data_IF_416038307449
#
_entry.id   IF_416038307449
#
_cell.length_a   1.000
_cell.length_b   1.000
_cell.length_c   1.000
_cell.angle_alpha   90.00
_cell.angle_beta   90.00
_cell.angle_gamma   90.00
#
_symmetry.space_group_name_H-M   'P 1'
#
loop_
_entity.id
_entity.type
_entity.pdbx_description
1 polymer ?
#
# COMPACT_ATOMS: atom_id res chain seq x y z
N UNK A 1 22.38 60.45 9.91
CA UNK A 1 20.98 60.03 10.43
C UNK A 1 19.67 60.03 8.97
N UNK A 2 19.49 58.51 9.20
CA UNK A 2 18.17 58.43 8.73
C UNK A 2 18.03 57.62 8.53
N UNK A 3 17.60 56.17 9.09
CA UNK A 3 16.98 54.58 8.74
C UNK A 3 16.21 54.68 8.14
N UNK A 4 16.05 53.79 7.08
CA UNK A 4 15.09 53.00 6.40
C UNK A 4 15.20 51.78 7.05
N UNK A 5 13.70 51.59 7.63
CA UNK A 5 13.35 50.39 8.20
C UNK A 5 13.66 49.08 6.91
N UNK A 6 13.65 47.87 7.68
CA UNK A 6 13.63 46.53 7.23
C UNK A 6 12.23 45.99 6.88
N UNK A 7 11.48 45.62 5.38
CA UNK A 7 10.63 45.36 5.43
C UNK A 7 9.94 44.46 6.24
N UNK A 8 8.59 44.38 6.13
CA UNK A 8 7.73 43.14 7.32
C UNK A 8 7.74 41.87 7.07
N UNK A 9 8.08 40.58 8.04
CA UNK A 9 7.53 39.82 7.64
C UNK A 9 6.07 39.46 7.47
N UNK A 10 5.28 39.22 6.23
CA UNK A 10 4.20 38.67 6.00
C UNK A 10 4.53 37.49 5.52
N UNK A 11 5.04 36.20 6.36
CA UNK A 11 4.75 34.50 5.73
C UNK A 11 4.82 33.82 6.56
N UNK A 12 4.05 34.04 7.97
CA UNK A 12 3.41 33.01 8.66
C UNK A 12 2.21 32.13 8.51
N UNK A 13 1.33 33.38 8.95
CA UNK A 13 -0.48 33.17 9.12
C UNK A 13 -0.88 32.46 7.86
N UNK A 14 -0.58 32.88 6.16
CA UNK A 14 -0.90 32.89 5.09
C UNK A 14 -0.48 30.86 4.87
N UNK A 15 0.62 30.60 5.44
CA UNK A 15 1.54 29.05 5.00
C UNK A 15 0.39 28.57 5.89
N UNK A 16 0.16 28.56 7.27
CA UNK A 16 -0.58 27.51 8.18
C UNK A 16 -2.03 27.59 7.58
N UNK A 17 -2.36 28.41 7.35
CA UNK A 17 -4.24 28.56 6.57
C UNK A 17 -4.04 27.98 5.28
N UNK A 18 -2.84 27.26 4.61
CA UNK A 18 -2.89 26.99 2.91
C UNK A 18 -2.40 25.19 2.85
N UNK A 19 -1.64 25.58 4.43
CA UNK A 19 -1.23 23.63 4.96
C UNK A 19 -2.44 22.97 5.55
N UNK A 20 -3.15 24.01 6.45
CA UNK A 20 -4.44 23.20 6.71
C UNK A 20 -5.28 23.11 5.79
N UNK A 21 -5.70 23.88 4.65
CA UNK A 21 -6.91 23.82 3.88
C UNK A 21 -6.40 22.29 3.26
N UNK A 22 -4.87 22.39 2.91
CA UNK A 22 -4.60 21.32 1.62
C UNK A 22 -4.62 20.19 2.35
N UNK A 23 -4.27 19.65 3.71
CA UNK A 23 -3.86 18.74 4.77
C UNK A 23 -5.67 18.21 4.86
N UNK A 24 -6.73 19.36 4.96
CA UNK A 24 -8.30 18.83 5.07
C UNK A 24 -8.71 18.58 3.90
N UNK A 25 -8.03 19.00 2.40
CA UNK A 25 -8.64 18.49 1.00
C UNK A 25 -8.37 16.86 0.62
N UNK A 26 -7.25 16.89 1.44
CA UNK A 26 -6.31 15.39 1.05
C UNK A 26 -7.25 14.21 1.89
N UNK A 27 -7.58 14.78 3.05
CA UNK A 27 -8.10 14.01 3.90
C UNK A 27 -9.97 13.57 3.87
N UNK A 28 -10.16 14.42 3.40
CA UNK A 28 -11.65 14.36 2.62
C UNK A 28 -11.36 13.58 1.18
N UNK A 29 -10.45 13.92 0.53
CA UNK A 29 -10.19 12.71 -0.58
C UNK A 29 -10.14 11.27 -0.28
N UNK A 30 -9.42 11.37 0.39
CA UNK A 30 -9.16 9.69 1.09
C UNK A 30 -10.11 9.40 1.85
N UNK A 31 -11.19 9.88 2.34
CA UNK A 31 -12.45 9.77 2.98
C UNK A 31 -13.53 9.36 2.05
N UNK A 32 -13.65 9.91 0.69
CA UNK A 32 -14.68 9.80 -0.64
C UNK A 32 -14.18 8.45 -0.99
N UNK A 33 -12.62 8.54 -1.10
CA UNK A 33 -12.25 6.81 -2.08
C UNK A 33 -12.48 5.90 -1.37
N UNK A 34 -12.72 5.84 0.32
CA UNK A 34 -12.89 4.69 0.88
C UNK A 34 -14.26 4.53 1.10
N UNK A 35 -15.38 5.49 0.44
CA UNK A 35 -16.54 5.30 0.75
C UNK A 35 -16.91 4.63 -0.91
N UNK A 36 -16.32 5.29 -1.57
CA UNK A 36 -16.12 4.72 -3.10
C UNK A 36 -15.71 3.00 -3.11
N UNK A 37 -14.61 2.94 -2.40
CA UNK A 37 -14.07 1.43 -2.49
C UNK A 37 -15.10 0.58 -2.01
N UNK A 38 -16.06 0.88 -0.61
CA UNK A 38 -17.05 -0.08 0.21
C UNK A 38 -18.40 -0.28 -0.97
N UNK A 39 -18.44 1.25 -1.38
CA UNK A 39 -19.68 0.90 -2.66
C UNK A 39 -19.41 -0.26 -3.93
N UNK A 40 -18.45 -0.03 -4.09
CA UNK A 40 -17.75 -0.79 -5.22
C UNK A 40 -17.47 -2.62 -5.06
N UNK A 41 -17.04 -2.65 -3.33
CA UNK A 41 -17.34 -3.99 -2.87
C UNK A 41 -18.28 -4.50 -2.97
N UNK A 42 -19.22 -3.83 -2.43
CA UNK A 42 -20.87 -4.31 -2.09
C UNK A 42 -20.88 -4.54 -3.61
N UNK A 43 -20.97 -3.89 -4.79
CA UNK A 43 -21.65 -3.95 -5.84
C UNK A 43 -20.37 -5.51 -6.75
N UNK A 44 -19.61 -5.30 -6.15
CA UNK A 44 -18.44 -7.00 -6.66
C UNK A 44 -19.06 -8.04 -6.33
N UNK A 45 -19.21 -8.03 -4.66
CA UNK A 45 -19.61 -9.31 -4.22
C UNK A 45 -20.80 -9.95 -4.82
N UNK A 46 -21.84 -8.75 -5.02
CA UNK A 46 -22.94 -9.04 -5.73
C UNK A 46 -23.21 -9.65 -7.10
N UNK A 47 -22.06 -9.11 -7.90
CA UNK A 47 -22.02 -9.35 -9.35
C UNK A 47 -21.28 -10.69 -9.56
N UNK A 48 -20.34 -11.13 -8.83
CA UNK A 48 -18.88 -12.79 -8.57
C UNK A 48 -19.98 -13.54 -7.72
N UNK A 49 -20.52 -13.18 -6.63
CA UNK A 49 -21.18 -13.85 -5.69
C UNK A 49 -20.25 -15.28 -4.83
N UNK A 50 -20.66 -15.81 -4.68
CA UNK A 50 -19.49 -16.50 -3.13
C UNK A 50 -18.67 -17.06 -4.24
N UNK A 51 -18.63 -17.79 -5.18
CA UNK A 51 -17.68 -18.26 -6.34
C UNK A 51 -16.55 -17.81 -6.85
N UNK A 52 -16.94 -16.29 -7.01
CA UNK A 52 -15.83 -15.29 -7.57
C UNK A 52 -15.34 -14.84 -6.30
N UNK A 53 -16.18 -14.57 -5.44
CA UNK A 53 -15.42 -14.20 -4.17
C UNK A 53 -14.28 -15.13 -3.43
N UNK A 54 -14.20 -16.21 -3.66
CA UNK A 54 -14.20 -17.06 -3.41
C UNK A 54 -12.41 -17.56 -4.25
N UNK A 55 -12.26 -17.49 -5.54
CA UNK A 55 -11.32 -17.11 -6.54
C UNK A 55 -10.26 -15.94 -5.90
N UNK A 56 -11.39 -15.07 -6.09
CA UNK A 56 -10.43 -13.23 -5.64
C UNK A 56 -9.80 -14.16 -4.15
N UNK A 57 -10.52 -14.54 -3.23
CA UNK A 57 -9.26 -14.53 -1.84
C UNK A 57 -8.38 -15.14 -1.87
N UNK A 58 -8.98 -16.49 -2.43
CA UNK A 58 -7.86 -18.15 -2.52
C UNK A 58 -6.68 -17.15 -3.33
N UNK A 59 -6.55 -16.18 -4.68
CA UNK A 59 -5.85 -15.92 -5.52
C UNK A 59 -4.95 -15.05 -4.83
N UNK A 60 -5.67 -13.90 -3.67
CA UNK A 60 -5.13 -12.98 -3.34
C UNK A 60 -4.12 -13.22 -2.44
N UNK A 61 -4.50 -14.36 -1.30
CA UNK A 61 -4.34 -15.19 -0.38
C UNK A 61 -2.68 -16.00 -0.65
N UNK A 62 -2.26 -16.60 -1.67
CA UNK A 62 -1.78 -17.16 -2.15
C UNK A 62 -0.32 -16.26 -2.36
N UNK A 63 -0.87 -15.23 -3.31
CA UNK A 63 -0.12 -14.24 -3.98
C UNK A 63 0.42 -13.34 -2.53
N UNK A 64 -0.22 -12.22 -1.51
CA UNK A 64 -0.11 -11.94 -0.45
C UNK A 64 1.05 -12.44 0.19
N UNK A 65 0.80 -14.04 0.45
CA UNK A 65 1.92 -14.62 1.10
C UNK A 65 3.33 -14.80 0.61
N UNK A 66 3.13 -14.79 -0.50
CA UNK A 66 4.65 -14.61 -1.31
C UNK A 66 5.21 -13.27 -1.61
N UNK A 67 4.37 -12.79 -1.39
CA UNK A 67 4.46 -11.24 -1.58
C UNK A 67 5.83 -10.67 -0.72
N UNK A 68 5.88 -11.10 0.70
CA UNK A 68 6.90 -10.90 1.44
C UNK A 68 8.13 -11.12 0.70
N UNK A 69 8.41 -12.37 -0.12
CA UNK A 69 9.29 -12.43 -0.72
C UNK A 69 10.00 -11.17 -1.71
N UNK A 70 9.44 -10.11 -1.99
CA UNK A 70 9.60 -9.51 -2.81
C UNK A 70 9.63 -8.08 -2.27
N UNK A 71 8.89 -8.22 -1.09
CA UNK A 71 9.10 -6.48 -0.58
C UNK A 71 10.53 -6.74 0.29
N UNK A 72 10.54 -7.82 1.26
CA UNK A 72 11.72 -8.28 2.11
C UNK A 72 12.12 -7.26 3.05
N UNK A 73 10.98 -6.33 3.59
CA UNK A 73 11.54 -4.91 4.63
C UNK A 73 12.14 -4.03 3.86
N UNK A 74 12.35 -3.83 2.68
CA UNK A 74 13.20 -2.59 2.33
C UNK A 74 12.21 -1.36 2.21
N UNK A 75 10.87 -0.89 2.12
CA UNK A 75 10.30 -0.06 2.71
C UNK A 75 10.52 0.45 3.67
N UNK A 76 10.14 -0.01 5.20
CA UNK A 76 10.78 0.55 6.33
C UNK A 76 12.11 0.71 6.88
N UNK A 77 13.01 -0.12 6.02
CA UNK A 77 15.01 0.52 5.85
C UNK A 77 15.00 1.97 5.08
N UNK A 78 14.13 1.71 3.96
CA UNK A 78 14.38 3.06 2.97
C UNK A 78 13.94 4.04 3.90
N UNK A 79 12.40 4.04 4.42
CA UNK A 79 12.08 5.17 5.15
C UNK A 79 12.98 5.46 6.23
N UNK A 80 13.28 4.83 6.98
CA UNK A 80 14.81 4.65 7.79
C UNK A 80 16.05 5.88 7.61
N UNK A 81 16.79 4.98 6.68
CA UNK A 81 17.82 5.70 5.73
C UNK A 81 17.49 6.57 5.25
N UNK A 82 16.66 6.64 4.71
CA UNK A 82 16.86 8.10 3.69
C UNK A 82 16.23 9.36 4.48
N UNK A 83 15.44 9.04 5.40
CA UNK A 83 14.89 10.55 6.58
C UNK A 83 15.96 10.89 6.77
N UNK A 84 16.61 9.61 7.36
CA UNK A 84 18.45 10.35 8.22
C UNK A 84 19.19 10.90 6.76
N UNK A 85 19.09 10.90 5.68
CA UNK A 85 19.90 11.47 4.66
C UNK A 85 19.57 11.50 3.42
N UNK A 86 18.54 12.19 3.06
CA UNK A 86 17.50 12.36 1.52
C UNK A 86 18.68 12.25 0.59
N UNK A 87 19.90 12.49 0.47
CA UNK A 87 20.89 12.78 -0.64
C UNK A 87 20.82 11.07 -1.23
N UNK A 88 20.80 9.50 -0.19
CA UNK A 88 20.49 8.75 -0.46
C UNK A 88 19.73 7.71 -1.21
N UNK A 89 18.30 9.23 -1.50
CA UNK A 89 17.41 8.09 -2.25
C UNK A 89 17.56 7.91 -3.70
N UNK A 90 18.43 8.17 -4.33
CA UNK A 90 17.95 7.78 -5.53
C UNK A 90 18.97 6.71 -5.93
N UNK A 91 20.11 6.77 -5.09
CA UNK A 91 20.90 5.12 -4.95
C UNK A 91 20.13 3.91 -4.06
N UNK A 92 19.13 4.47 -3.01
CA UNK A 92 18.22 3.55 -2.48
C UNK A 92 17.35 2.66 -3.67
N UNK A 93 16.95 3.94 -3.95
CA UNK A 93 15.65 3.28 -4.98
C UNK A 93 16.47 2.33 -6.17
N UNK A 94 17.13 2.56 -6.12
CA UNK A 94 18.00 1.56 -8.14
C UNK A 94 18.40 0.61 -7.25
N UNK A 95 19.02 0.46 -6.11
CA UNK A 95 19.24 -0.74 -5.65
C UNK A 95 18.42 -1.75 -5.60
N UNK A 96 17.11 -1.07 -4.61
CA UNK A 96 16.17 -1.86 -3.72
C UNK A 96 15.49 -2.14 -5.16
N UNK A 97 15.28 -1.42 -6.27
CA UNK A 97 14.67 -1.64 -7.45
C UNK A 97 14.99 -3.26 -8.23
N UNK A 98 16.66 -2.77 -8.09
CA UNK A 98 17.43 -3.67 -8.98
C UNK A 98 17.21 -5.36 -8.31
N UNK A 99 17.00 -5.42 -6.49
CA UNK A 99 17.61 -6.46 -5.68
C UNK A 99 15.73 -6.82 -5.75
N UNK A 100 14.49 -5.85 -6.53
CA UNK A 100 13.42 -6.58 -6.48
C UNK A 100 13.14 -7.13 -7.65
N UNK A 101 13.92 -7.04 -8.60
CA UNK A 101 13.74 -7.60 -9.99
C UNK A 101 14.33 -9.10 -9.92
N UNK A 102 15.25 -9.50 -8.76
CA UNK A 102 15.76 -10.88 -8.77
C UNK A 102 14.35 -11.16 -8.23
N UNK A 103 14.36 -10.85 -6.64
CA UNK A 103 13.20 -11.08 -6.11
C UNK A 103 11.91 -11.84 -6.82
N UNK A 104 11.49 -11.00 -7.62
CA UNK A 104 9.97 -10.72 -8.33
C UNK A 104 10.37 -12.28 -9.43
N UNK A 105 11.81 -12.41 -9.85
CA UNK A 105 11.68 -13.47 -11.20
C UNK A 105 11.43 -15.18 -9.55
N UNK A 106 12.17 -15.13 -8.40
CA UNK A 106 12.10 -15.97 -7.35
C UNK A 106 10.61 -16.19 -7.00
N UNK A 107 9.98 -15.34 -6.92
CA UNK A 107 8.16 -15.20 -6.65
C UNK A 107 7.45 -15.55 -7.79
N UNK A 108 7.93 -15.59 -8.88
CA UNK A 108 6.85 -15.54 -10.32
C UNK A 108 7.21 -17.22 -10.90
N UNK A 109 8.68 -17.97 -10.20
CA UNK A 109 8.68 -18.87 -10.31
C UNK A 109 8.18 -19.97 -9.01
N UNK A 110 8.05 -18.92 -8.23
CA UNK A 110 7.35 -20.13 -7.01
C UNK A 110 5.82 -19.71 -6.71
N UNK A 111 5.42 -18.94 -7.49
CA UNK A 111 3.92 -18.45 -8.04
C UNK A 111 3.32 -19.71 -8.78
N UNK A 112 4.13 -19.63 -9.64
CA UNK A 112 3.85 -20.89 -10.69
C UNK A 112 3.92 -22.35 -10.28
N UNK A 113 4.92 -22.79 -9.91
CA UNK A 113 5.18 -23.79 -9.14
C UNK A 113 4.39 -24.13 -8.41
N UNK A 114 3.30 -23.08 -7.22
CA UNK A 114 2.02 -23.56 -6.57
C UNK A 114 1.42 -23.58 -7.19
N UNK A 115 0.61 -22.98 -8.21
CA UNK A 115 -0.35 -22.51 -9.04
C UNK A 115 -0.51 -23.83 -9.90
N UNK A 116 0.61 -24.96 -9.90
CA UNK A 116 0.35 -26.01 -10.94
C UNK A 116 0.22 -27.07 -9.77
N UNK A 117 1.37 -27.39 -8.77
CA UNK A 117 1.08 -28.08 -7.56
C UNK A 117 0.05 -28.21 -6.61
N UNK A 118 -0.78 -26.92 -7.12
CA UNK A 118 -2.63 -27.01 -6.19
C UNK A 118 -3.68 -27.27 -7.25
N UNK A 119 -3.48 -27.45 -8.61
CA UNK A 119 -3.77 -28.23 -9.73
C UNK A 119 -4.94 -26.97 -9.86
N UNK A 120 -4.90 -25.67 -9.93
CA UNK A 120 -5.90 -24.77 -9.83
C UNK A 120 -6.61 -24.77 -11.15
N UNK A 121 -7.37 -25.02 -11.51
CA UNK A 121 -8.84 -24.67 -12.84
C UNK A 121 -8.21 -23.36 -13.32
N UNK A 122 -8.28 -23.55 -14.83
CA UNK A 122 -7.82 -22.74 -15.60
C UNK A 122 -7.90 -20.74 -15.17
N UNK A 123 -9.38 -20.81 -14.91
CA UNK A 123 -9.84 -19.30 -14.20
C UNK A 123 -9.15 -18.26 -13.58
N UNK A 124 -8.97 -19.79 -12.02
CA UNK A 124 -8.04 -19.42 -10.90
C UNK A 124 -6.87 -19.10 -11.41
N UNK A 125 -6.51 -19.68 -12.23
CA UNK A 125 -4.86 -19.75 -12.34
C UNK A 125 -4.64 -18.44 -13.13
N UNK A 126 -5.33 -17.90 -14.06
CA UNK A 126 -5.27 -16.62 -14.57
C UNK A 126 -5.62 -15.38 -13.77
N UNK A 127 -6.49 -15.62 -12.60
CA UNK A 127 -6.71 -14.89 -11.81
C UNK A 127 -5.86 -14.45 -10.77
N UNK A 128 -5.18 -15.83 -10.61
CA UNK A 128 -3.61 -16.00 -9.55
C UNK A 128 -2.51 -14.74 -9.96
N UNK A 129 -1.83 -14.98 -11.62
CA UNK A 129 -1.52 -14.63 -11.95
C UNK A 129 -1.44 -13.20 -12.63
N UNK A 130 -2.31 -12.89 -12.84
CA UNK A 130 -3.13 -11.35 -12.91
C UNK A 130 -2.60 -10.51 -11.76
N UNK A 131 -3.00 -11.22 -10.47
CA UNK A 131 -2.37 -10.86 -8.93
C UNK A 131 -1.32 -10.70 -8.66
N UNK A 132 -0.52 -12.32 -9.10
CA UNK A 132 0.94 -11.82 -9.28
C UNK A 132 1.59 -10.37 -9.77
N UNK A 133 1.49 -10.23 -10.93
CA UNK A 133 1.65 -9.27 -11.74
C UNK A 133 0.85 -7.95 -10.96
N UNK A 134 0.00 -7.79 -10.85
CA UNK A 134 -0.31 -6.16 -10.02
C UNK A 134 0.22 -6.26 -8.71
N UNK A 135 0.78 -7.49 -8.37
CA UNK A 135 1.33 -7.16 -6.65
C UNK A 135 2.75 -6.88 -7.17
N UNK A 136 3.64 -7.41 -8.34
CA UNK A 136 4.65 -7.03 -8.42
C UNK A 136 5.18 -5.60 -8.98
N UNK A 137 4.04 -4.90 -9.76
CA UNK A 137 4.02 -3.81 -10.24
C UNK A 137 3.65 -2.95 -8.69
N UNK A 138 3.36 -3.54 -7.65
CA UNK A 138 2.51 -2.89 -6.85
C UNK A 138 4.23 -2.68 -5.97
N UNK A 139 4.80 -3.63 -5.90
CA UNK A 139 6.26 -3.86 -5.06
C UNK A 139 7.30 -2.65 -5.50
N UNK A 140 7.51 -2.46 -7.36
CA UNK A 140 8.09 -1.35 -7.27
C UNK A 140 7.53 -0.08 -7.08
N UNK A 141 6.52 0.31 -7.29
CA UNK A 141 5.83 1.64 -6.97
C UNK A 141 6.02 1.88 -5.64
N UNK A 142 5.81 0.90 -4.25
CA UNK A 142 6.31 0.87 -3.13
C UNK A 142 8.01 1.60 -2.77
N UNK A 143 8.37 1.09 -3.64
CA UNK A 143 9.87 2.12 -3.49
C UNK A 143 9.76 3.25 -3.92
N UNK A 144 8.81 3.64 -4.40
CA UNK A 144 8.29 5.63 -4.47
C UNK A 144 7.85 6.14 -3.20
N UNK A 145 6.83 5.28 -3.06
CA UNK A 145 5.84 5.54 -1.92
C UNK A 145 6.94 5.91 -0.94
N UNK A 146 7.52 5.24 -0.46
CA UNK A 146 8.87 4.87 0.76
C UNK A 146 9.48 6.15 0.48
N UNK A 147 10.50 6.31 -0.54
CA UNK A 147 10.89 7.82 -0.67
C UNK A 147 9.68 8.82 -0.31
N UNK A 148 8.72 8.94 -0.65
CA UNK A 148 7.91 10.42 -0.31
C UNK A 148 7.64 10.05 1.00
N UNK A 149 7.18 9.34 1.61
CA UNK A 149 7.12 8.97 3.46
C UNK A 149 8.57 9.08 4.03
N UNK A 150 9.52 8.99 3.63
CA UNK A 150 11.00 9.41 4.32
C UNK A 150 11.28 10.70 4.15
N UNK A 151 10.31 11.85 2.85
CA UNK A 151 10.98 13.15 2.55
C UNK A 151 9.58 13.89 3.45
N UNK A 152 8.66 13.00 3.95
CA UNK A 152 7.60 13.80 4.97
C UNK A 152 6.59 14.20 3.73
N UNK A 153 6.67 13.89 2.54
CA UNK A 153 5.28 14.24 1.87
C UNK A 153 4.44 13.37 1.40
N UNK A 154 3.33 13.19 2.03
CA UNK A 154 2.90 11.99 1.88
C UNK A 154 1.18 13.16 1.32
N UNK A 155 1.50 14.04 0.92
CA UNK A 155 0.07 14.29 -0.07
C UNK A 155 0.36 13.49 -1.46
N UNK A 156 1.37 13.07 -1.78
CA UNK A 156 1.96 12.19 -3.44
C UNK A 156 1.54 10.73 -2.81
N UNK A 157 1.74 10.50 -1.83
CA UNK A 157 1.48 9.11 -1.44
C UNK A 157 -0.33 9.05 -1.18
N UNK A 158 -0.86 9.77 -1.20
CA UNK A 158 -2.53 9.92 -1.20
C UNK A 158 -2.49 10.15 -2.09
N UNK A 159 -2.18 11.19 -3.34
CA UNK A 159 -2.62 11.83 -4.38
C UNK A 159 -2.77 10.45 -5.59
N UNK A 160 -1.60 10.04 -5.34
CA UNK A 160 -1.47 8.68 -6.06
C UNK A 160 -2.23 7.41 -5.78
N UNK A 161 -2.38 6.82 -4.68
CA UNK A 161 -3.23 5.91 -4.03
C UNK A 161 -4.79 6.39 -4.22
N UNK A 162 -5.59 7.81 -4.00
CA UNK A 162 -6.76 8.02 -4.50
C UNK A 162 -6.98 7.73 -6.20
N UNK A 163 -5.66 8.21 -7.40
CA UNK A 163 -5.68 8.15 -8.66
C UNK A 163 -5.93 6.29 -9.11
N UNK A 164 -5.29 6.03 -8.26
CA UNK A 164 -4.85 4.55 -8.60
C UNK A 164 -6.57 4.21 -8.13
N UNK A 165 -7.03 4.52 -7.03
CA UNK A 165 -8.89 3.88 -7.03
C UNK A 165 -9.75 4.02 -7.56
N UNK A 166 -10.00 5.44 -7.86
CA UNK A 166 -10.53 6.21 -9.26
C UNK A 166 -10.51 5.38 -10.10
N UNK A 167 -9.29 5.15 -10.98
CA UNK A 167 -9.06 4.17 -11.98
C UNK A 167 -9.21 2.57 -11.85
N UNK A 168 -9.23 2.34 -10.63
CA UNK A 168 -9.61 0.77 -10.34
C UNK A 168 -11.08 0.57 -10.51
N UNK A 169 -11.98 1.52 -9.40
CA UNK A 169 -13.45 1.36 -9.00
C UNK A 169 -13.98 2.12 -10.18
N UNK A 170 -13.83 3.39 -11.08
CA UNK A 170 -14.77 3.27 -12.27
C UNK A 170 -14.45 2.68 -13.12
N UNK A 171 -13.49 2.08 -13.56
CA UNK A 171 -13.26 1.07 -14.73
C UNK A 171 -13.72 -0.86 -14.13
N UNK A 172 -14.03 -0.78 -13.09
CA UNK A 172 -14.25 -2.03 -12.86
C UNK A 172 -15.86 -2.03 -12.67
N UNK A 173 -16.10 -0.92 -12.40
CA UNK A 173 -17.55 -0.82 -12.06
C UNK A 173 -18.51 -0.63 -13.42
N UNK A 174 -17.46 -0.05 -14.63
CA UNK A 174 -17.79 -0.16 -16.05
C UNK A 174 -17.87 -1.17 -16.98
N UNK A 175 -17.07 -2.17 -16.19
CA UNK A 175 -17.03 -3.56 -16.80
C UNK A 175 -17.95 -4.23 -16.12
N UNK A 176 -18.58 -4.40 -14.53
CA UNK A 176 -19.43 -4.60 -14.30
C UNK A 176 -20.90 -4.19 -14.92
N UNK A 177 -20.87 -3.07 -15.38
CA UNK A 177 -22.09 -2.41 -15.80
C UNK A 177 -22.12 -3.28 -17.50
N UNK A 178 -21.31 -3.47 -18.10
CA UNK A 178 -21.18 -3.77 -19.37
C UNK A 178 -20.88 -5.59 -19.11
N UNK A 179 -21.44 -6.08 -18.14
CA UNK A 179 -21.40 -8.21 -17.87
C UNK A 179 -20.23 -8.56 -18.44
N UNK A 180 -18.70 -7.75 -18.14
CA UNK A 180 -17.39 -8.65 -18.45
C UNK A 180 -17.28 -9.52 -17.59
N UNK A 181 -16.41 -10.51 -17.66
CA UNK A 181 -16.16 -11.89 -17.03
C UNK A 181 -15.07 -11.09 -15.37
N UNK A 182 -15.01 -12.16 -14.40
CA UNK A 182 -14.19 -11.72 -13.03
C UNK A 182 -12.78 -11.73 -14.08
N UNK A 183 -12.21 -11.87 -14.92
CA UNK A 183 -10.57 -12.33 -15.58
C UNK A 183 -10.40 -10.57 -16.05
N UNK A 184 -11.16 -9.81 -16.46
CA UNK A 184 -11.25 -8.26 -17.10
C UNK A 184 -11.53 -7.58 -15.57
N UNK A 185 -11.84 -7.84 -14.88
CA UNK A 185 -12.36 -6.64 -13.39
C UNK A 185 -11.01 -6.75 -12.58
N UNK A 186 -10.40 -8.39 -12.67
CA UNK A 186 -9.02 -8.20 -12.02
C UNK A 186 -8.23 -7.78 -12.88
N UNK A 187 -7.91 -8.34 -14.05
CA UNK A 187 -7.54 -7.07 -15.06
C UNK A 187 -7.01 -5.86 -14.89
N UNK A 188 -8.60 -4.97 -14.52
CA UNK A 188 -8.88 -3.73 -13.91
C UNK A 188 -7.10 -3.34 -13.20
N UNK A 189 -7.51 -4.01 -12.29
CA UNK A 189 -6.84 -3.79 -10.94
C UNK A 189 -5.28 -3.55 -11.35
N UNK A 190 -4.45 -4.64 -11.69
CA UNK A 190 -3.46 -4.79 -12.51
C UNK A 190 -2.94 -3.16 -13.27
N UNK A 191 -3.93 -3.07 -14.69
CA UNK A 191 -4.16 -1.34 -15.10
C UNK A 191 -3.58 -0.36 -13.90
N UNK A 192 -5.05 -0.57 -12.76
CA UNK A 192 -4.74 0.28 -11.76
C UNK A 192 -3.27 0.82 -11.46
N UNK A 193 -2.61 -0.06 -11.06
CA UNK A 193 -1.38 -0.30 -10.17
C UNK A 193 -0.49 -0.09 -10.95
N UNK A 194 -0.54 0.09 -12.41
CA UNK A 194 0.91 0.38 -13.53
C UNK A 194 0.23 1.87 -13.39
N UNK A 195 -1.17 2.43 -13.76
CA UNK A 195 -1.03 3.77 -13.58
C UNK A 195 -0.57 4.56 -12.00
N UNK A 196 -0.82 3.77 -11.11
CA UNK A 196 0.04 4.55 -9.99
C UNK A 196 1.30 4.48 -9.43
N UNK A 197 1.97 3.00 -10.13
CA UNK A 197 3.33 3.18 -10.75
C UNK A 197 4.13 4.42 -11.49
N UNK A 198 3.06 4.46 -12.35
CA UNK A 198 4.18 5.87 -13.57
C UNK A 198 3.53 6.88 -13.04
N UNK A 199 2.94 7.22 -12.33
CA UNK A 199 2.15 8.51 -11.28
C UNK A 199 3.51 8.78 -10.61
N UNK A 200 3.64 7.50 -9.45
CA UNK A 200 4.56 7.62 -8.59
C UNK A 200 5.86 8.11 -9.43
N UNK A 201 6.26 6.97 -9.82
CA UNK A 201 7.73 7.92 -10.68
C UNK A 201 7.95 9.04 -11.41
N UNK A 202 7.00 9.25 -12.21
CA UNK A 202 6.72 10.60 -13.39
C UNK A 202 7.08 11.76 -11.66
N UNK A 203 5.86 11.97 -10.77
CA UNK A 203 6.05 12.91 -9.82
C UNK A 203 7.60 12.73 -9.26
N UNK A 204 8.17 11.24 -8.99
CA UNK A 204 9.81 11.91 -8.18
C UNK A 204 10.77 12.16 -9.17
N UNK A 205 10.64 11.71 -10.11
CA UNK A 205 11.59 12.50 -10.94
C UNK A 205 11.26 13.68 -11.33
N UNK A 206 9.97 14.84 -11.28
CA UNK A 206 9.92 15.93 -10.60
C UNK A 206 10.55 16.59 -9.64
N UNK A 207 10.86 15.48 -8.75
CA UNK A 207 11.39 16.42 -7.34
C UNK A 207 12.19 15.85 -7.31
N UNK A 208 13.34 15.59 -8.18
CA UNK A 208 14.93 15.61 -8.62
C UNK A 208 15.68 14.35 -7.91
N UNK A 209 14.65 13.73 -7.79
CA UNK A 209 14.89 11.87 -7.36
C UNK A 209 14.90 11.15 -8.50
N UNK A 210 15.74 11.49 -9.90
CA UNK A 210 15.69 10.58 -10.89
C UNK A 210 16.10 9.27 -10.63
N UNK A 211 15.31 7.98 -11.12
CA UNK A 211 15.66 6.47 -10.95
C UNK A 211 17.09 6.56 -11.76
N UNK A 212 18.24 6.36 -10.96
CA UNK A 212 19.46 6.26 -11.88
C UNK A 212 20.08 4.46 -12.15
N UNK A 213 20.46 3.93 -13.46
CA UNK A 213 21.16 3.25 -13.87
C UNK A 213 22.16 3.00 -13.12
N UNK A 214 22.31 3.16 -11.77
CA UNK A 214 23.66 3.03 -11.30
C UNK A 214 23.55 1.88 -10.23
N UNK A 215 23.86 0.68 -9.93
CA UNK A 215 23.64 -0.19 -8.95
C UNK A 215 24.84 -0.83 -8.88
N UNK A 216 25.10 -0.90 -7.04
CA UNK A 216 25.89 -0.89 -6.54
C UNK A 216 25.65 -2.27 -5.96
N UNK A 217 26.07 -3.23 -6.25
CA UNK A 217 26.35 -4.63 -5.93
C UNK A 217 27.01 -4.91 -4.51
N UNK A 218 27.31 -4.21 -3.97
CA UNK A 218 27.97 -4.17 -2.65
C UNK A 218 26.66 -3.44 -1.18
N UNK A 219 26.58 -2.52 -2.01
CA UNK A 219 25.33 -1.80 -1.53
C UNK A 219 24.40 -2.74 -1.08
N UNK A 220 23.57 -3.55 -2.41
CA UNK A 220 22.57 -3.93 -2.38
C UNK A 220 22.42 -5.46 -1.38
N UNK A 221 23.58 -6.22 -1.21
CA UNK A 221 23.84 -6.91 -0.55
C UNK A 221 24.02 -6.78 1.19
N UNK A 222 24.62 -5.24 1.14
CA UNK A 222 24.08 -4.64 2.60
C UNK A 222 23.10 -4.49 2.76
N UNK A 223 21.88 -4.17 1.56
CA UNK A 223 20.54 -3.84 1.54
C UNK A 223 19.67 -5.31 2.16
N UNK A 224 20.17 -6.30 1.64
CA UNK A 224 19.34 -7.00 1.95
C UNK A 224 19.47 -7.49 3.27
N UNK A 225 20.90 -7.16 4.10
CA UNK A 225 20.66 -7.76 5.41
C UNK A 225 20.38 -7.21 6.10
N UNK A 226 20.57 -5.77 5.68
CA UNK A 226 20.02 -4.74 6.68
C UNK A 226 18.68 -4.57 6.84
N UNK A 227 17.72 -5.03 5.81
CA UNK A 227 16.12 -5.47 5.63
C UNK A 227 15.61 -6.52 6.09
N UNK A 228 16.56 -7.96 6.49
CA UNK A 228 16.38 -8.76 6.78
C UNK A 228 14.92 -8.76 8.32
N UNK A 229 15.68 -8.10 9.19
CA UNK A 229 15.14 -7.69 10.30
C UNK A 229 13.54 -7.29 10.45
N UNK A 230 13.38 -6.49 9.32
CA UNK A 230 12.00 -5.82 9.23
C UNK A 230 11.41 -7.27 8.62
N UNK A 231 11.62 -7.75 7.67
CA UNK A 231 11.21 -8.74 6.97
C UNK A 231 10.79 -9.28 7.92
N UNK A 232 11.42 -10.05 8.66
CA UNK A 232 11.12 -11.40 9.82
C UNK A 232 9.76 -10.54 10.70
N UNK A 233 9.72 -9.21 11.21
CA UNK A 233 8.65 -8.62 11.92
C UNK A 233 7.52 -8.87 10.66
N UNK A 234 7.69 -8.59 9.42
CA UNK A 234 6.32 -8.69 8.66
C UNK A 234 5.74 -9.57 8.69
N UNK A 235 6.22 -11.13 8.28
CA UNK A 235 6.21 -12.40 8.29
C UNK A 235 4.57 -12.17 9.51
N UNK A 236 4.90 -12.16 10.31
CA UNK A 236 4.06 -12.58 11.45
C UNK A 236 2.20 -11.69 11.28
N UNK A 237 2.60 -10.57 11.34
CA UNK A 237 0.68 -9.94 9.90
C UNK A 237 0.53 -10.74 9.25
N UNK A 238 1.12 -10.95 8.33
CA UNK A 238 1.10 -11.79 6.85
C UNK A 238 0.66 -13.17 7.26
N UNK A 239 0.79 -13.73 7.71
CA UNK A 239 0.71 -15.54 8.13
C UNK A 239 -0.89 -15.30 9.04
N UNK A 240 -0.38 -14.40 9.94
CA UNK A 240 -2.05 -13.91 10.53
C UNK A 240 -3.44 -13.64 9.96
N UNK A 241 -3.16 -13.08 8.60
CA UNK A 241 -4.05 -12.50 7.70
C UNK A 241 -4.77 -13.30 6.96
N UNK A 242 -3.47 -14.11 6.46
CA UNK A 242 -3.73 -14.95 5.13
C UNK A 242 -3.71 -16.70 5.64
N UNK A 243 -3.41 -17.00 6.51
CA UNK A 243 -3.32 -18.62 6.67
C UNK A 243 -4.54 -19.02 6.96
N UNK A 244 -5.56 -18.49 7.57
CA UNK A 244 -6.96 -19.52 7.06
C UNK A 244 -7.26 -19.15 6.25
N UNK A 245 -7.40 -18.36 4.88
CA UNK A 245 -8.35 -18.41 3.83
C UNK A 245 -7.26 -19.28 3.11
N UNK A 246 -5.67 -19.42 3.65
CA UNK A 246 -5.01 -20.68 2.39
C UNK A 246 -5.74 -22.13 3.02
N UNK A 247 -5.73 -22.36 4.62
CA UNK A 247 -6.21 -23.35 4.90
C UNK A 247 -7.44 -23.97 4.31
N UNK A 248 -8.54 -23.14 4.20
CA UNK A 248 -9.59 -23.43 3.54
C UNK A 248 -9.95 -23.14 2.04
N UNK A 249 -8.95 -22.61 1.48
CA UNK A 249 -9.03 -23.00 0.14
C UNK A 249 -8.35 -24.15 -0.52
N UNK A 250 -7.29 -25.47 0.70
CA UNK A 250 -6.92 -26.30 0.60
C UNK A 250 -7.74 -27.64 1.23
N UNK A 251 -9.04 -26.94 1.58
CA UNK A 251 -9.54 -28.03 2.45
C UNK A 251 -11.29 -27.81 2.43
N UNK A 252 -11.11 -26.83 1.74
CA UNK A 252 -13.18 -26.68 1.78
C UNK A 252 -13.18 -25.98 0.00
N UNK A 253 -14.48 -25.94 -0.32
CA UNK A 253 -14.93 -25.67 -1.55
C UNK A 253 -15.10 -23.93 -2.08
N UNK A 254 -14.23 -23.85 -3.01
CA UNK A 254 -13.86 -22.18 -3.20
C UNK A 254 -15.26 -21.26 -2.91
N UNK A 255 -16.53 -21.69 -2.76
CA UNK A 255 -17.84 -21.23 -2.18
C UNK A 255 -17.32 -20.81 -0.71
N UNK A 256 -17.53 -21.81 0.08
CA UNK A 256 -17.12 -21.63 1.64
C UNK A 256 -15.89 -20.80 1.63
N UNK A 257 -14.82 -20.62 1.12
CA UNK A 257 -13.68 -19.27 0.97
C UNK A 257 -14.70 -18.08 0.57
N UNK A 258 -14.94 -18.11 -0.24
CA UNK A 258 -15.88 -16.69 -0.67
C UNK A 258 -16.88 -16.22 0.59
N UNK A 259 -17.67 -17.30 1.11
CA UNK A 259 -18.54 -17.00 2.39
C UNK A 259 -17.75 -16.41 3.47
N UNK A 260 -16.46 -17.14 3.58
CA UNK A 260 -15.91 -17.10 4.77
C UNK A 260 -15.03 -15.20 4.28
N UNK A 261 -14.64 -15.14 3.15
CA UNK A 261 -13.39 -13.66 3.04
C UNK A 261 -14.75 -12.62 2.92
N UNK A 262 -15.38 -12.68 2.52
CA UNK A 262 -16.55 -11.55 1.89
C UNK A 262 -16.90 -10.69 3.19
N UNK A 263 -17.31 -11.42 4.64
CA UNK A 263 -17.57 -10.40 5.26
C UNK A 263 -16.10 -9.96 6.28
N UNK A 264 -14.45 -10.93 6.11
CA UNK A 264 -13.68 -10.61 6.96
C UNK A 264 -13.08 -9.43 5.85
N UNK A 265 -13.45 -9.01 4.76
CA UNK A 265 -12.79 -7.91 4.03
C UNK A 265 -13.77 -6.53 4.64
N UNK A 266 -15.32 -6.75 4.95
CA UNK A 266 -15.84 -5.95 5.41
C UNK A 266 -15.61 -5.54 6.63
N UNK A 267 -14.99 -6.80 7.62
CA UNK A 267 -14.30 -5.66 9.04
C UNK A 267 -13.13 -5.22 8.81
N UNK A 268 -12.30 -5.57 7.61
CA UNK A 268 -11.22 -4.97 7.42
C UNK A 268 -10.88 -3.69 6.50
N UNK A 269 -12.46 -3.21 6.08
CA UNK A 269 -13.24 -1.48 5.39
C UNK A 269 -13.33 -1.20 7.01
N UNK A 270 -13.81 -1.81 8.10
CA UNK A 270 -14.03 -0.78 9.24
C UNK A 270 -12.64 -0.83 9.72
N UNK A 271 -11.94 -1.07 10.17
CA UNK A 271 -10.26 -0.74 10.72
C UNK A 271 -10.12 0.67 9.89
N UNK A 272 -10.41 1.17 9.02
CA UNK A 272 -10.13 2.64 8.65
C UNK A 272 -10.54 3.55 10.04
N UNK A 273 -11.53 3.06 10.78
CA UNK A 273 -12.42 3.81 11.99
C UNK A 273 -11.52 4.41 12.75
N UNK A 274 -10.61 3.13 13.47
CA UNK A 274 -9.57 3.02 14.65
C UNK A 274 -8.54 3.61 13.77
N UNK A 275 -7.77 3.57 12.49
CA UNK A 275 -6.93 4.29 12.17
C UNK A 275 -6.72 5.58 11.98
N UNK A 276 -8.39 5.98 11.36
CA UNK A 276 -8.28 7.63 11.75
C UNK A 276 -7.69 8.17 12.88
N UNK A 277 -8.76 7.24 13.80
CA UNK A 277 -8.79 8.07 15.54
C UNK A 277 -7.28 7.78 15.98
N UNK A 278 -6.62 6.82 15.51
CA UNK A 278 -4.79 6.75 16.16
C UNK A 278 -4.27 7.79 15.58
N UNK A 279 -4.73 8.08 14.03
CA UNK A 279 -3.73 9.32 13.98
C UNK A 279 -4.56 10.60 14.15
N UNK A 280 -5.47 10.74 14.44
CA UNK A 280 -5.55 12.14 15.43
C UNK A 280 -5.09 12.25 16.69
N UNK A 281 -5.29 11.15 17.72
CA UNK A 281 -5.19 10.99 18.95
C UNK A 281 -3.32 11.18 19.21
N UNK A 282 -2.95 10.18 18.38
CA UNK A 282 -1.31 9.95 18.60
C UNK A 282 -0.51 11.22 18.43
N UNK A 283 -0.70 12.59 17.99
CA UNK A 283 -0.29 13.57 18.36
C UNK A 283 -0.27 14.34 19.30
N UNK A 284 -1.68 14.43 19.85
CA UNK A 284 -1.92 14.48 21.43
C UNK A 284 -1.38 13.94 22.11
N UNK A 285 -1.59 12.45 22.60
CA UNK A 285 -0.80 11.84 23.10
C UNK A 285 0.66 12.03 23.47
N UNK A 286 1.62 12.15 22.40
CA UNK A 286 3.18 12.66 22.03
C UNK A 286 3.44 14.22 22.43
N UNK A 287 2.12 15.34 22.71
CA UNK A 287 2.25 16.26 23.64
C UNK A 287 2.36 16.20 24.83
N UNK A 288 1.23 14.88 25.34
CA UNK A 288 0.87 15.15 26.69
C UNK A 288 2.08 14.43 27.52
N UNK A 289 2.66 13.33 26.95
CA UNK A 289 3.73 12.83 27.27
C UNK A 289 5.34 13.59 27.96
N UNK A 290 5.55 14.79 26.78
CA UNK A 290 6.10 15.44 27.17
C UNK A 290 6.27 17.02 28.35
N UNK A 291 4.84 16.86 28.70
CA UNK A 291 4.65 17.86 29.65
C UNK A 291 3.87 17.55 30.68
N UNK A 292 3.47 16.48 31.14
CA UNK A 292 2.67 15.90 32.82
C UNK A 292 2.41 14.74 32.39
N UNK A 293 3.50 13.50 32.81
CA UNK A 293 3.46 12.29 33.13
C UNK A 293 1.94 11.58 33.74
N UNK A 294 1.32 12.68 34.91
CA UNK A 294 -0.23 12.17 35.42
C UNK A 294 -1.32 12.50 34.82
N UNK A 295 -1.22 13.47 33.36
CA UNK A 295 -2.48 13.15 32.79
C UNK A 295 -2.85 12.28 31.73
N UNK A 296 -1.43 11.85 31.22
CA UNK A 296 -1.48 10.72 30.43
C UNK A 296 -1.96 9.25 30.66
N UNK A 297 -2.24 8.97 32.32
CA UNK A 297 -2.80 7.74 32.83
C UNK A 297 -4.16 8.19 33.18
N UNK A 298 -4.66 9.29 32.98
CA UNK A 298 -6.25 9.24 33.27
C UNK A 298 -6.64 9.04 31.50
N UNK A 299 -5.94 9.95 30.79
CA UNK A 299 -6.44 10.14 29.35
C UNK A 299 -6.59 8.61 28.91
N UNK A 300 -5.07 7.44 28.98
CA UNK A 300 -5.22 6.40 28.56
C UNK A 300 -6.31 5.13 29.30
N UNK A 301 -6.92 5.07 30.49
CA UNK A 301 -8.09 4.89 30.94
C UNK A 301 -9.09 5.22 30.70
N UNK A 302 -9.33 6.35 29.72
CA UNK A 302 -10.86 6.77 29.63
C UNK A 302 -10.94 6.35 27.99
N UNK A 303 -9.94 5.94 27.41
CA UNK A 303 -9.64 5.66 25.72
C UNK A 303 -9.86 4.61 25.43
N UNK A 304 -9.72 3.29 26.38
CA UNK A 304 -9.61 1.78 26.76
C UNK A 304 -10.20 1.58 27.70
#
# INVERSE_FOLDING_TARGET
>A
MTGGNPPARRTGMSNVRTIAKNTTSLLVAEGLSQVLRVVYFAVLVRYVQAEGMGKISTAQALVTTLFVLVTFGFEQLMVRDVAGARTKAATYVSNVAFLRLFLSVLFSLVLWGLVQAFDYPTELAIITYVYGFAFLVKAFTDVGLAVYQAFEVMEYNLLTRVVRDLVNIGLSLLAIALGYSLIVIVSVTALANVVELVLTFALLRRRGVPFQFRVDLGLAKRLLVMALPFALVSVYPLAHSQLNTLILSATSTIEDVGWFASPAMLVGMTMLIPAVFMRAVFPVFSRYSSRSPGALQATYQKSF
#
